data_IF_728094047193
#
_entry.id   IF_728094047193
#
_cell.length_a   1.000
_cell.length_b   1.000
_cell.length_c   1.000
_cell.angle_alpha   90.00
_cell.angle_beta   90.00
_cell.angle_gamma   90.00
#
_symmetry.space_group_name_H-M   'P 1'
#
loop_
_entity.id
_entity.type
_entity.pdbx_description
1 polymer ?
#
# COMPACT_ATOMS: atom_id res chain seq x y z
N UNK A 1 17.35 8.74 -12.11
CA UNK A 1 16.33 8.65 -10.72
C UNK A 1 17.11 9.55 -9.14
N UNK A 2 15.98 10.50 -9.11
CA UNK A 2 16.72 11.58 -8.19
C UNK A 2 16.53 10.56 -7.13
N UNK A 3 17.47 11.08 -5.73
CA UNK A 3 17.48 10.04 -4.56
C UNK A 3 16.38 10.48 -4.21
N UNK A 4 16.17 9.89 -3.23
CA UNK A 4 14.45 10.47 -3.09
C UNK A 4 14.71 10.27 -1.43
N UNK A 5 14.63 11.65 -0.49
CA UNK A 5 15.01 11.33 0.69
C UNK A 5 13.71 11.35 1.90
N UNK A 6 13.75 9.84 2.01
CA UNK A 6 12.56 9.45 2.79
C UNK A 6 12.05 9.92 4.54
N UNK A 7 13.35 10.00 5.19
CA UNK A 7 13.25 10.46 6.60
C UNK A 7 12.74 12.20 6.21
N UNK A 8 13.32 13.10 4.98
CA UNK A 8 12.66 14.27 5.32
C UNK A 8 11.58 14.40 4.54
N UNK A 9 11.10 13.05 3.56
CA UNK A 9 9.91 13.28 3.76
C UNK A 9 8.35 12.65 4.98
N UNK A 10 8.98 11.99 5.86
CA UNK A 10 8.13 11.56 6.91
C UNK A 10 8.03 12.43 8.15
N UNK A 11 9.40 12.88 7.64
CA UNK A 11 9.65 14.40 8.89
C UNK A 11 8.22 15.64 8.52
N UNK A 12 8.09 15.86 7.61
CA UNK A 12 7.72 17.06 6.35
C UNK A 12 6.00 16.81 6.60
N UNK A 13 5.60 15.17 6.36
CA UNK A 13 4.22 14.81 6.63
C UNK A 13 3.44 14.83 8.18
N UNK A 14 4.65 14.61 9.27
CA UNK A 14 4.44 14.88 10.68
C UNK A 14 4.26 16.57 11.42
N UNK A 15 4.94 17.13 10.47
CA UNK A 15 4.68 18.60 11.01
C UNK A 15 3.65 19.05 10.55
N UNK A 16 3.50 18.79 8.47
CA UNK A 16 1.99 19.32 8.26
C UNK A 16 0.72 18.54 9.38
N UNK A 17 0.69 17.38 9.73
CA UNK A 17 0.16 16.78 10.76
C UNK A 17 -0.53 17.65 11.91
N UNK A 18 1.31 17.65 12.83
CA UNK A 18 0.93 19.10 13.68
C UNK A 18 0.40 20.17 13.68
N UNK A 19 0.78 20.52 12.53
CA UNK A 19 0.27 22.40 12.09
C UNK A 19 -1.67 21.91 12.42
N UNK A 20 -1.80 20.73 11.85
CA UNK A 20 -3.42 20.73 11.80
C UNK A 20 -4.29 21.37 13.26
N UNK A 21 -4.92 22.58 12.88
CA UNK A 21 -5.63 23.11 14.12
C UNK A 21 -6.97 22.45 13.75
N UNK A 22 -7.25 21.12 14.55
CA UNK A 22 -8.69 20.50 14.80
C UNK A 22 -9.99 20.96 15.14
N UNK A 23 -9.89 22.42 15.53
CA UNK A 23 -11.06 23.60 15.24
C UNK A 23 -11.39 23.77 14.18
N UNK A 24 -10.37 24.01 13.80
CA UNK A 24 -10.84 24.76 12.04
C UNK A 24 -11.41 23.37 11.20
N UNK A 25 -10.11 22.61 11.11
CA UNK A 25 -9.96 21.14 10.45
C UNK A 25 -10.70 19.97 11.23
N UNK A 26 -12.09 20.24 11.45
CA UNK A 26 -12.73 19.32 12.13
C UNK A 26 -13.12 17.93 11.70
N UNK A 27 -12.55 17.83 10.46
CA UNK A 27 -13.20 16.45 9.94
C UNK A 27 -11.93 15.99 9.41
N UNK A 28 -11.14 14.42 8.74
CA UNK A 28 -10.12 14.04 8.62
C UNK A 28 -10.36 14.35 6.82
N UNK A 29 -11.45 14.57 5.89
CA UNK A 29 -11.31 15.08 4.91
C UNK A 29 -10.39 16.62 4.73
N UNK A 30 -10.97 17.26 5.04
CA UNK A 30 -10.34 18.77 5.57
C UNK A 30 -8.80 18.93 6.23
N UNK A 31 -8.54 17.63 7.16
CA UNK A 31 -6.89 17.95 7.60
C UNK A 31 -6.15 17.26 6.74
N UNK A 32 -6.93 16.52 5.12
CA UNK A 32 -5.91 15.77 4.41
C UNK A 32 -5.91 16.87 3.35
N UNK A 33 -6.73 17.67 3.15
CA UNK A 33 -6.21 18.63 2.05
C UNK A 33 -5.81 19.91 2.61
N UNK A 34 -5.79 20.05 4.33
CA UNK A 34 -4.68 20.82 4.79
C UNK A 34 -3.25 20.49 4.38
N UNK A 35 -3.30 19.43 4.89
CA UNK A 35 -1.66 18.46 5.25
C UNK A 35 -1.22 18.80 3.09
N UNK A 36 -2.06 18.49 2.42
CA UNK A 36 -1.24 18.17 1.23
C UNK A 36 -1.33 19.15 0.61
N UNK A 37 -1.79 20.64 0.64
CA UNK A 37 -1.16 21.94 0.76
C UNK A 37 -0.06 22.53 1.49
N UNK A 38 0.34 22.02 2.80
CA UNK A 38 1.38 22.43 3.25
C UNK A 38 2.64 21.98 2.40
N UNK A 39 2.52 20.31 2.26
CA UNK A 39 3.13 19.33 1.30
C UNK A 39 3.65 20.22 -0.19
N UNK A 40 2.98 20.72 -0.54
CA UNK A 40 2.88 21.50 -2.04
C UNK A 40 3.44 22.63 -2.17
N UNK A 41 3.22 23.33 -0.80
CA UNK A 41 4.10 24.44 -0.37
C UNK A 41 5.74 24.53 0.33
N UNK A 42 6.02 23.49 0.40
CA UNK A 42 7.06 22.63 1.11
C UNK A 42 8.27 22.64 -0.26
N UNK A 43 8.99 24.27 0.02
CA UNK A 43 10.63 24.42 -1.05
C UNK A 43 11.56 23.44 -0.69
N UNK A 44 11.74 22.66 0.55
CA UNK A 44 12.36 21.77 0.72
C UNK A 44 12.17 20.30 0.17
N UNK A 45 11.20 20.34 -0.21
CA UNK A 45 11.02 18.82 -1.30
C UNK A 45 11.33 19.15 -3.01
N UNK A 46 11.74 18.41 -3.12
CA UNK A 46 11.98 18.19 -4.78
C UNK A 46 10.54 17.62 -5.22
N UNK A 47 9.91 17.83 -6.66
CA UNK A 47 9.20 17.36 -7.65
C UNK A 47 8.54 16.06 -6.86
N UNK A 48 9.88 15.22 -7.45
CA UNK A 48 9.28 13.72 -6.89
C UNK A 48 9.13 13.72 -5.45
N UNK A 49 9.70 14.12 -4.32
CA UNK A 49 9.58 14.03 -2.81
C UNK A 49 8.43 14.10 -2.73
N UNK A 50 8.04 15.43 -3.25
CA UNK A 50 6.25 16.01 -3.43
C UNK A 50 5.49 14.85 -3.50
N UNK A 51 5.42 14.26 -4.77
CA UNK A 51 4.35 13.44 -5.35
C UNK A 51 4.63 11.79 -4.57
N UNK A 52 5.57 11.79 -3.85
CA UNK A 52 5.47 10.36 -2.77
C UNK A 52 5.22 11.04 -1.36
N UNK A 53 5.71 11.83 -1.13
CA UNK A 53 4.24 12.55 0.12
C UNK A 53 3.18 12.42 -0.28
N UNK A 54 2.55 12.83 -1.17
CA UNK A 54 1.31 12.92 -1.59
C UNK A 54 1.04 11.57 -1.39
N UNK A 55 1.70 10.61 -2.05
CA UNK A 55 1.62 8.90 -2.45
C UNK A 55 0.88 8.60 -0.99
N UNK A 56 1.86 8.70 -0.09
CA UNK A 56 2.08 7.96 1.11
C UNK A 56 0.29 8.92 1.82
N UNK A 57 0.05 10.43 1.65
CA UNK A 57 -0.69 10.91 2.67
C UNK A 57 -2.01 10.42 1.98
N UNK A 58 -2.46 9.90 0.59
CA UNK A 58 -3.28 9.22 -0.44
C UNK A 58 -3.55 8.19 0.40
N UNK A 59 -2.37 7.38 0.22
CA UNK A 59 -2.93 6.25 1.16
C UNK A 59 -3.15 6.06 2.79
N UNK A 60 -2.89 6.90 3.15
CA UNK A 60 -3.67 6.97 4.51
C UNK A 60 -5.03 7.65 4.72
N UNK A 61 -5.05 8.37 3.68
CA UNK A 61 -6.39 9.06 3.72
C UNK A 61 -7.85 8.07 3.04
N UNK A 62 -7.16 7.01 1.99
CA UNK A 62 -7.87 5.77 1.55
C UNK A 62 -8.22 5.05 2.32
N UNK A 63 -7.02 4.46 3.46
CA UNK A 63 -7.29 3.52 4.44
C UNK A 63 -8.06 4.19 5.49
N UNK A 64 -8.27 5.33 5.97
CA UNK A 64 -9.26 6.01 6.58
C UNK A 64 -10.74 5.76 6.80
N UNK A 65 -11.15 6.36 4.42
CA UNK A 65 -12.30 6.01 4.23
C UNK A 65 -12.74 4.56 4.82
N UNK A 66 -11.80 3.61 4.23
CA UNK A 66 -12.14 2.35 4.28
C UNK A 66 -13.07 2.26 5.85
N UNK A 67 -11.90 2.79 7.05
CA UNK A 67 -12.55 2.41 8.42
C UNK A 67 -13.70 3.05 8.82
N UNK A 68 -14.03 4.18 8.44
CA UNK A 68 -14.65 5.11 9.03
C UNK A 68 -16.19 4.77 7.44
N UNK A 69 -16.06 4.16 6.66
CA UNK A 69 -17.07 3.45 5.51
C UNK A 69 -17.52 5.40 5.01
N UNK A 70 -17.03 6.03 5.09
CA UNK A 70 -16.88 7.44 4.78
C UNK A 70 -16.54 7.87 3.18
N UNK A 71 -17.04 8.87 2.70
CA UNK A 71 -16.86 9.36 1.23
C UNK A 71 -17.71 8.66 0.20
N UNK A 72 -17.26 8.98 -0.76
CA UNK A 72 -17.57 9.13 -2.52
C UNK A 72 -17.20 7.52 -2.90
N UNK A 73 -18.02 6.48 -3.25
CA UNK A 73 -17.47 5.58 -3.73
C UNK A 73 -17.49 6.08 -5.22
N UNK A 74 -16.01 6.18 -5.42
CA UNK A 74 -15.83 5.55 -7.35
C UNK A 74 -15.75 4.63 -7.72
N UNK A 75 -15.00 4.32 -9.45
CA UNK A 75 -15.28 3.21 -9.91
C UNK A 75 -13.76 2.95 -9.99
N UNK A 76 -12.81 1.73 -9.21
CA UNK A 76 -11.63 1.79 -9.67
C UNK A 76 -11.28 1.02 -11.16
N UNK A 77 -10.20 1.99 -11.65
CA UNK A 77 -9.55 1.97 -12.69
C UNK A 77 -8.85 0.45 -12.31
N UNK A 78 -8.77 -0.03 -12.33
CA UNK A 78 -7.87 -1.63 -12.23
C UNK A 78 -8.68 -2.86 -12.24
N UNK A 79 -9.92 -2.54 -11.23
CA UNK A 79 -10.60 -4.01 -11.30
C UNK A 79 -12.35 -3.48 -11.81
N UNK A 80 -12.17 -2.74 -12.13
CA UNK A 80 -13.62 -2.10 -12.38
C UNK A 80 -15.13 -2.25 -11.32
N UNK A 81 -14.78 -2.26 -10.09
CA UNK A 81 -15.86 -2.51 -8.89
C UNK A 81 -15.73 -0.96 -7.94
N UNK A 82 -17.26 -1.01 -7.45
CA UNK A 82 -17.22 0.42 -7.01
C UNK A 82 -16.44 0.41 -5.66
N UNK A 83 -15.22 1.06 -5.31
CA UNK A 83 -14.71 1.34 -4.19
C UNK A 83 -14.23 2.54 -3.63
N UNK A 84 -13.97 2.64 -2.36
CA UNK A 84 -14.39 3.89 -1.57
C UNK A 84 -12.42 4.92 -1.68
N UNK A 85 -11.98 4.19 -2.07
CA UNK A 85 -10.43 4.17 -2.45
C UNK A 85 -10.04 4.55 -3.71
N UNK A 86 -9.42 5.82 -3.88
CA UNK A 86 -8.40 6.15 -5.65
C UNK A 86 -7.20 5.35 -5.62
N UNK A 87 -6.72 5.70 -4.61
CA UNK A 87 -4.82 4.83 -4.86
C UNK A 87 -4.96 3.19 -4.60
N UNK A 88 -5.82 3.07 -3.39
CA UNK A 88 -6.01 1.48 -3.07
C UNK A 88 -7.55 1.00 -2.75
N UNK A 89 -7.97 0.73 -4.10
CA UNK A 89 -9.09 -0.03 -3.86
C UNK A 89 -9.20 -0.93 -2.90
N UNK A 90 -10.08 -1.41 -2.10
CA UNK A 90 -10.12 -2.75 -1.22
C UNK A 90 -10.38 -3.73 -1.64
N UNK A 91 -10.67 -4.13 -2.84
CA UNK A 91 -10.74 -5.30 -3.75
C UNK A 91 -9.23 -5.71 -4.30
N UNK A 92 -8.23 -4.56 -5.06
CA UNK A 92 -7.56 -4.63 -5.58
C UNK A 92 -5.89 -5.03 -4.41
N UNK A 93 -6.12 -4.45 -3.12
CA UNK A 93 -5.51 -4.46 -2.12
C UNK A 93 -5.60 -6.24 -1.60
N UNK A 94 -6.42 -6.82 -1.51
CA UNK A 94 -6.46 -8.47 -1.44
C UNK A 94 -5.68 -8.83 -2.00
N UNK A 95 -5.17 -8.65 -3.55
CA UNK A 95 -4.59 -9.08 -4.27
C UNK A 95 -3.31 -8.72 -4.48
N UNK A 96 -3.23 -7.61 -3.57
CA UNK A 96 -1.10 -7.52 -3.48
C UNK A 96 -0.58 -7.59 -2.26
N UNK A 97 -1.22 -8.51 -0.84
CA UNK A 97 -0.60 -9.29 -0.14
C UNK A 97 0.15 -10.32 -0.75
N UNK A 98 1.55 -9.82 -0.61
CA UNK A 98 2.42 -11.17 -1.19
C UNK A 98 1.78 -12.34 -0.26
N UNK A 99 1.72 -12.65 0.52
CA UNK A 99 1.16 -13.71 1.39
C UNK A 99 -0.56 -14.52 0.86
N UNK A 100 -1.07 -13.90 -0.13
CA UNK A 100 -2.08 -14.08 -0.91
C UNK A 100 -2.15 -14.40 -2.15
N UNK A 101 -1.01 -14.03 -2.64
CA UNK A 101 -0.28 -14.31 -4.52
C UNK A 101 0.11 -15.98 -4.61
N UNK A 102 -1.13 -16.38 -5.24
CA UNK A 102 -0.56 -17.49 -6.08
C UNK A 102 0.31 -17.64 -7.10
N UNK A 103 1.53 -18.24 -6.31
CA UNK A 103 3.03 -18.03 -6.97
C UNK A 103 2.75 -20.24 -7.69
N UNK A 104 3.33 -19.74 -8.92
CA UNK A 104 3.70 -20.98 -9.72
C UNK A 104 5.29 -21.08 -9.75
N UNK A 105 5.87 -22.14 -9.26
CA UNK A 105 7.28 -22.41 -8.46
C UNK A 105 7.73 -23.41 -9.67
N UNK A 106 8.83 -23.49 -10.44
CA UNK A 106 9.06 -24.48 -10.86
C UNK A 106 9.56 -25.95 -9.89
N UNK A 107 9.62 -27.25 -10.30
CA UNK A 107 9.93 -28.38 -9.34
C UNK A 107 11.57 -28.33 -9.04
N UNK A 108 12.00 -28.06 -10.25
CA UNK A 108 13.79 -27.39 -10.06
C UNK A 108 14.39 -27.04 -8.67
N UNK A 109 13.66 -25.57 -8.31
CA UNK A 109 13.32 -24.89 -7.22
C UNK A 109 13.51 -25.14 -5.82
N UNK A 110 12.82 -26.15 -5.39
CA UNK A 110 12.49 -26.87 -4.50
C UNK A 110 13.12 -27.78 -4.46
N UNK A 111 13.41 -27.97 -2.79
CA UNK A 111 15.06 -28.66 -2.23
C UNK A 111 14.40 -29.59 -0.78
N UNK A 112 15.13 -30.15 -0.66
CA UNK A 112 14.47 -31.15 0.97
C UNK A 112 13.09 -31.40 0.56
N UNK A 113 12.87 -32.06 -0.52
CA UNK A 113 11.13 -32.70 -0.49
C UNK A 113 11.31 -33.54 0.32
N UNK A 114 10.17 -33.69 1.49
CA UNK A 114 9.98 -34.96 2.58
C UNK A 114 8.52 -34.28 2.22
N UNK A 115 8.16 -35.97 2.37
CA UNK A 115 6.78 -36.48 2.59
C UNK A 115 6.64 -36.52 4.01
N UNK A 116 4.98 -35.84 3.90
CA UNK A 116 3.97 -35.31 5.18
C UNK A 116 3.46 -36.36 5.91
N UNK A 117 2.22 -36.49 5.01
CA UNK A 117 1.00 -37.23 4.82
C UNK A 117 0.24 -37.47 3.35
N UNK A 118 -0.86 -38.42 3.81
CA UNK A 118 -2.15 -38.35 2.62
C UNK A 118 -3.14 -38.07 3.24
N UNK A 119 -3.53 -37.05 2.56
CA UNK A 119 -4.96 -36.64 2.71
C UNK A 119 -5.90 -37.65 1.74
N UNK A 120 -7.18 -36.92 1.66
CA UNK A 120 -8.70 -38.09 0.75
C UNK A 120 -7.76 -37.98 -0.49
N UNK A 121 -7.38 -36.63 -0.77
CA UNK A 121 -7.44 -36.63 -2.58
C UNK A 121 -6.08 -36.43 -3.05
N UNK A 122 -4.87 -36.41 -2.29
CA UNK A 122 -3.46 -36.45 -2.49
C UNK A 122 -2.51 -36.27 -1.35
N UNK A 123 -0.85 -36.60 -1.61
CA UNK A 123 -0.20 -36.54 -1.21
C UNK A 123 0.77 -35.10 -0.31
N UNK A 124 0.72 -35.09 0.39
CA UNK A 124 1.48 -33.52 0.84
C UNK A 124 2.87 -33.89 1.28
N UNK A 125 3.58 -32.92 0.88
CA UNK A 125 4.90 -33.17 1.34
C UNK A 125 5.27 -31.95 1.59
N UNK A 126 6.66 -31.32 2.45
CA UNK A 126 6.92 -30.13 2.52
C UNK A 126 8.64 -30.14 2.07
N UNK A 127 8.67 -28.85 1.23
CA UNK A 127 9.96 -28.49 0.57
C UNK A 127 10.48 -27.43 1.03
N UNK A 128 12.13 -26.94 1.21
CA UNK A 128 12.62 -26.07 1.24
C UNK A 128 12.47 -25.10 -0.58
N UNK A 129 11.73 -23.76 -0.88
CA UNK A 129 12.15 -23.29 -2.06
C UNK A 129 13.19 -22.30 -1.38
N UNK A 130 14.17 -22.37 -2.89
CA UNK A 130 15.35 -21.77 -3.22
C UNK A 130 15.46 -19.91 -3.13
N UNK A 131 14.40 -19.50 -3.90
CA UNK A 131 14.36 -18.29 -4.52
C UNK A 131 13.42 -17.50 -2.89
N UNK A 132 12.86 -18.37 -1.92
CA UNK A 132 11.78 -17.71 -1.81
C UNK A 132 10.45 -17.17 -2.22
N UNK A 133 9.55 -16.41 -1.35
CA UNK A 133 8.10 -15.92 -1.91
C UNK A 133 8.30 -14.28 -2.25
N UNK A 134 7.60 -13.85 -3.15
CA UNK A 134 8.00 -12.99 -3.13
C UNK A 134 7.18 -11.63 -1.97
N UNK A 135 8.39 -11.12 -1.87
CA UNK A 135 8.18 -9.53 -0.95
C UNK A 135 7.41 -8.79 -0.65
N UNK A 136 7.14 -8.25 -1.93
CA UNK A 136 6.96 -7.19 -2.81
C UNK A 136 6.36 -7.76 -4.56
N UNK A 137 5.45 -6.95 -4.83
CA UNK A 137 5.12 -7.00 -6.54
C UNK A 137 5.81 -5.74 -7.06
N UNK A 138 7.07 -6.26 -7.79
CA UNK A 138 7.92 -5.18 -8.48
C UNK A 138 6.95 -5.06 -9.91
N UNK A 139 6.53 -3.81 -10.66
CA UNK A 139 5.95 -3.38 -11.45
C UNK A 139 6.31 -3.07 -12.35
N UNK A 140 7.81 -3.25 -12.68
CA UNK A 140 8.79 -2.13 -13.52
C UNK A 140 8.15 -3.15 -14.91
#
# INVERSE_FOLDING_TARGET
MSVIREDLIYTTLNKARALTDHNIYNDFHKQTEFCKQTILADESLTKDEKSEAIRILTATYDRGKLVYNEGIRGVCEICNQKCLATLYCEYCMKTLDPNVIVEWIPYNNLKSIKYLTKGGYSEIYTTEWVDGGYDEWDSN
#
